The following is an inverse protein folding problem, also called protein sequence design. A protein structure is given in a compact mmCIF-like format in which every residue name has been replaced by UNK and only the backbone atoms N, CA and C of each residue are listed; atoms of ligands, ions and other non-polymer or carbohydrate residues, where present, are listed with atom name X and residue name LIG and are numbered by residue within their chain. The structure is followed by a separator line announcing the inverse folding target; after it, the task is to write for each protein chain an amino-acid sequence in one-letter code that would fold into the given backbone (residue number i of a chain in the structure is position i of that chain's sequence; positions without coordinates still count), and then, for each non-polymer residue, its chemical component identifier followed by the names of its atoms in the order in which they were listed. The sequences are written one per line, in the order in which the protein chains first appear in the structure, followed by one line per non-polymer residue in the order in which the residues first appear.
data_IF_513025410949
#
_entry.id   IF_513025410949
#
_cell.length_a   1.000
_cell.length_b   1.000
_cell.length_c   1.000
_cell.angle_alpha   90.00
_cell.angle_beta   90.00
_cell.angle_gamma   90.00
#
_symmetry.space_group_name_H-M   'P 1'
#
loop_
_entity.id
_entity.type
_entity.pdbx_description
1 polymer ?
#
# COMPACT_ATOMS: atom_id res chain seq x y z
N UNK A 1 11.67 9.54 12.73
CA UNK A 1 11.72 9.17 13.95
C UNK A 1 10.90 8.31 14.47
N UNK A 2 10.92 7.34 14.95
CA UNK A 2 10.65 5.82 15.90
C UNK A 2 10.50 6.82 17.48
N UNK A 3 9.07 6.73 17.94
CA UNK A 3 8.85 7.06 19.13
C UNK A 3 7.52 5.99 19.42
N UNK A 4 7.53 6.26 20.98
CA UNK A 4 6.62 5.21 21.42
C UNK A 4 6.37 5.99 22.83
N UNK A 5 4.70 5.70 22.97
CA UNK A 5 4.53 5.99 24.30
C UNK A 5 5.07 5.13 25.70
N UNK A 6 5.31 6.61 26.78
CA UNK A 6 5.90 5.94 27.88
C UNK A 6 4.95 5.20 28.73
N UNK A 7 3.91 5.71 28.95
CA UNK A 7 3.19 4.77 29.83
C UNK A 7 2.15 3.57 29.84
N UNK A 8 2.31 3.35 28.24
CA UNK A 8 1.82 2.12 28.10
C UNK A 8 3.08 1.10 26.88
N UNK A 9 3.72 0.04 28.30
CA UNK A 9 4.85 -0.74 27.60
C UNK A 9 4.08 -1.97 26.81
N UNK A 10 3.02 -1.56 26.36
CA UNK A 10 2.56 -2.72 24.87
C UNK A 10 2.61 -1.75 23.74
N UNK A 11 2.39 -0.48 23.59
CA UNK A 11 2.25 0.35 22.54
C UNK A 11 3.34 -0.07 21.74
N UNK A 12 2.89 -0.33 20.31
CA UNK A 12 3.71 -0.32 19.10
C UNK A 12 4.41 1.41 19.50
N UNK A 13 5.76 0.77 18.50
CA UNK A 13 6.97 1.99 17.87
C UNK A 13 6.08 2.74 17.08
N UNK A 14 6.30 3.72 16.37
CA UNK A 14 5.43 4.31 15.32
C UNK A 14 6.61 5.16 15.06
N UNK A 15 6.32 5.49 13.37
CA UNK A 15 7.09 6.70 13.20
C UNK A 15 6.77 8.26 12.67
N UNK A 16 7.17 8.87 13.19
CA UNK A 16 6.66 10.39 12.67
C UNK A 16 8.00 10.97 12.10
N UNK A 17 7.82 12.11 11.39
CA UNK A 17 8.70 12.56 10.09
C UNK A 17 8.99 14.23 10.73
N UNK A 18 9.98 14.88 11.04
CA UNK A 18 10.25 16.13 10.87
C UNK A 18 9.45 16.64 10.34
N UNK A 19 8.36 17.56 11.13
CA UNK A 19 7.59 18.44 9.82
C UNK A 19 7.94 20.36 9.76
N UNK A 20 8.25 20.43 11.16
CA UNK A 20 8.88 21.67 11.11
C UNK A 20 9.55 22.48 12.20
N UNK A 21 10.79 23.28 12.00
CA UNK A 21 11.68 23.63 13.00
C UNK A 21 11.28 25.04 13.60
N UNK A 22 10.95 25.46 14.89
CA UNK A 22 10.23 27.00 14.91
C UNK A 22 9.52 27.30 13.52
N UNK A 23 8.35 26.53 14.16
CA UNK A 23 7.06 26.85 12.59
C UNK A 23 7.73 27.10 11.77
N UNK A 24 8.87 27.12 11.51
CA UNK A 24 9.19 26.71 9.68
C UNK A 24 9.47 25.37 9.10
N UNK A 25 8.46 25.18 8.24
CA UNK A 25 9.15 24.01 7.65
C UNK A 25 10.50 23.15 7.56
N UNK A 26 10.72 22.29 8.36
CA UNK A 26 11.70 21.57 8.62
C UNK A 26 12.65 21.40 7.03
N UNK A 27 13.99 21.40 6.86
CA UNK A 27 14.65 21.29 5.92
C UNK A 27 16.18 21.08 6.27
N UNK A 28 16.75 19.81 6.65
CA UNK A 28 18.25 19.73 6.90
C UNK A 28 19.09 19.24 5.63
N UNK A 29 20.02 20.40 5.62
CA UNK A 29 21.02 20.54 4.66
C UNK A 29 22.42 19.88 4.71
N UNK A 30 22.88 19.78 6.07
CA UNK A 30 23.86 19.39 6.48
C UNK A 30 23.95 18.11 7.25
N UNK A 31 25.10 17.66 7.99
CA UNK A 31 25.46 16.94 8.57
C UNK A 31 25.20 17.27 10.18
N UNK A 32 25.77 18.60 10.24
CA UNK A 32 26.24 19.53 11.60
C UNK A 32 24.53 19.57 12.00
N UNK A 33 23.44 20.14 10.97
CA UNK A 33 22.58 20.09 11.18
C UNK A 33 21.13 19.23 11.80
N UNK A 34 21.94 18.04 10.93
CA UNK A 34 20.91 16.37 11.80
C UNK A 34 21.42 16.16 12.69
N UNK A 35 22.71 16.39 13.56
CA UNK A 35 23.22 16.49 14.35
C UNK A 35 23.05 17.01 15.52
N UNK A 36 22.89 18.37 15.62
CA UNK A 36 22.13 18.95 16.81
C UNK A 36 20.49 18.57 16.79
N UNK A 37 19.56 18.67 16.04
CA UNK A 37 18.66 18.37 15.95
C UNK A 37 18.20 16.90 16.70
N UNK A 38 18.70 15.85 16.24
CA UNK A 38 19.18 15.04 17.19
C UNK A 38 19.49 14.65 18.82
N UNK A 39 20.16 15.20 19.08
CA UNK A 39 21.21 15.92 20.66
C UNK A 39 20.15 16.66 20.98
N UNK A 40 19.48 17.69 20.51
CA UNK A 40 18.12 19.02 21.41
C UNK A 40 17.51 17.60 21.26
N UNK A 41 16.68 17.03 20.53
CA UNK A 41 15.51 16.19 20.95
C UNK A 41 15.32 14.78 21.53
N UNK A 42 17.16 14.43 21.58
CA UNK A 42 17.27 13.21 22.67
C UNK A 42 17.01 13.75 24.23
N UNK A 43 17.13 14.88 24.41
CA UNK A 43 17.42 15.15 25.86
C UNK A 43 16.05 15.99 26.22
N UNK A 44 15.05 16.12 24.97
CA UNK A 44 13.56 16.67 25.31
C UNK A 44 12.87 16.50 26.30
N UNK A 45 11.70 17.22 26.26
CA UNK A 45 10.44 16.48 26.49
C UNK A 45 9.58 16.21 25.40
N UNK A 46 9.22 15.03 24.98
CA UNK A 46 8.36 14.88 24.10
C UNK A 46 7.03 14.26 24.17
N UNK A 47 6.18 15.05 23.59
CA UNK A 47 4.75 14.65 23.79
C UNK A 47 4.08 14.97 22.74
N UNK A 48 2.55 14.67 22.58
CA UNK A 48 1.88 14.29 21.15
C UNK A 48 0.94 15.70 21.76
N UNK A 49 1.44 16.94 20.94
CA UNK A 49 0.77 18.49 20.79
C UNK A 49 -0.69 18.05 20.61
N UNK A 50 -1.11 17.57 19.00
CA UNK A 50 -2.59 17.67 19.16
C UNK A 50 -2.77 16.46 17.49
N UNK A 51 -4.15 16.36 18.03
CA UNK A 51 -4.82 15.05 17.02
C UNK A 51 -5.74 15.71 16.22
N UNK A 52 -5.54 16.26 14.75
CA UNK A 52 -6.57 16.30 13.91
C UNK A 52 -7.09 15.53 13.35
N UNK A 53 -8.73 15.08 13.66
CA UNK A 53 -9.31 14.53 12.87
C UNK A 53 -9.98 15.30 11.56
N UNK A 54 -9.89 14.20 10.12
CA UNK A 54 -10.52 14.93 9.28
C UNK A 54 -10.93 13.91 8.34
N UNK A 55 -12.98 14.20 8.34
CA UNK A 55 -13.70 13.17 7.38
C UNK A 55 -13.43 13.38 5.49
N UNK A 56 -12.97 12.72 4.93
CA UNK A 56 -12.82 12.32 3.56
C UNK A 56 -13.41 11.72 2.80
N UNK A 57 -13.92 12.12 1.60
CA UNK A 57 -15.03 11.29 0.68
C UNK A 57 -13.66 10.53 -0.04
N UNK A 58 -13.04 9.41 -0.76
CA UNK A 58 -12.43 9.36 -2.23
C UNK A 58 -13.99 8.90 -2.95
N UNK A 59 -13.66 9.13 -4.04
CA UNK A 59 -14.77 8.88 -5.04
C UNK A 59 -14.38 7.59 -5.95
N UNK A 60 -15.69 6.74 -6.53
CA UNK A 60 -14.91 5.96 -7.28
C UNK A 60 -14.88 7.00 -8.97
N UNK A 61 -13.78 5.81 -9.29
CA UNK A 61 -13.33 6.57 -10.74
C UNK A 61 -14.62 6.45 -11.74
N UNK A 62 -14.81 7.00 -12.90
CA UNK A 62 -15.63 6.55 -13.76
C UNK A 62 -15.75 5.45 -14.67
N UNK A 63 -16.43 5.09 -15.47
CA UNK A 63 -16.79 4.04 -16.22
C UNK A 63 -15.18 4.15 -17.48
N UNK A 64 -14.49 3.54 -18.43
CA UNK A 64 -13.38 3.47 -18.90
C UNK A 64 -14.17 4.39 -20.50
N UNK A 65 -13.77 5.68 -20.57
CA UNK A 65 -13.03 6.26 -22.35
C UNK A 65 -11.79 5.48 -22.66
N UNK A 66 -11.83 5.56 -24.10
CA UNK A 66 -10.64 5.06 -24.82
C UNK A 66 -9.26 5.23 -24.01
N UNK A 67 -9.18 6.43 -24.01
CA UNK A 67 -7.84 6.64 -23.05
C UNK A 67 -7.42 6.41 -21.95
N UNK A 68 -8.81 6.48 -21.25
CA UNK A 68 -8.40 5.51 -19.51
C UNK A 68 -7.96 4.32 -19.89
N UNK A 69 -8.79 3.45 -20.77
CA UNK A 69 -8.53 2.18 -20.85
C UNK A 69 -7.07 1.51 -20.88
N UNK A 70 -6.51 2.45 -22.30
CA UNK A 70 -5.41 2.30 -22.44
C UNK A 70 -4.52 2.76 -21.56
N UNK A 71 -4.54 4.06 -20.87
CA UNK A 71 -3.34 4.37 -19.64
C UNK A 71 -3.62 3.25 -18.85
N UNK A 72 -4.64 2.66 -18.11
CA UNK A 72 -4.92 1.79 -17.17
C UNK A 72 -4.11 0.45 -17.58
N UNK A 73 -5.05 -0.32 -19.04
CA UNK A 73 -3.90 -1.13 -19.49
C UNK A 73 -2.28 -1.29 -19.43
N UNK A 74 -2.24 0.00 -19.41
CA UNK A 74 -0.69 0.11 -19.59
C UNK A 74 -0.04 0.06 -18.26
N UNK A 75 -0.65 0.69 -17.44
CA UNK A 75 -0.39 0.90 -16.09
C UNK A 75 -0.49 -0.53 -15.23
N UNK A 76 -1.55 -0.75 -15.30
CA UNK A 76 -1.32 -2.25 -14.41
C UNK A 76 -1.00 -3.60 -14.87
N UNK A 77 -1.24 -3.62 -16.64
CA UNK A 77 -0.84 -4.55 -17.37
C UNK A 77 0.23 -4.45 -18.18
N UNK A 78 0.91 -4.07 -18.27
CA UNK A 78 2.05 -3.61 -19.23
C UNK A 78 1.69 -3.67 -20.58
N UNK A 79 0.72 -3.53 -20.98
CA UNK A 79 -0.04 -3.71 -22.22
C UNK A 79 0.43 -2.85 -23.23
N UNK A 80 0.80 -2.50 -24.28
CA UNK A 80 1.10 -1.37 -25.05
C UNK A 80 0.02 -0.91 -25.51
N UNK A 81 -0.47 -0.03 -26.35
CA UNK A 81 -1.70 0.76 -26.82
C UNK A 81 -2.39 -0.12 -27.68
N UNK A 82 -1.57 -0.44 -29.08
CA UNK A 82 -1.92 -1.93 -29.90
C UNK A 82 -2.66 -2.57 -29.50
N UNK A 83 -1.69 -3.44 -28.51
CA UNK A 83 -2.65 -4.44 -27.92
C UNK A 83 -3.20 -4.41 -27.35
N UNK A 84 -3.65 -3.38 -26.39
CA UNK A 84 -5.18 -3.17 -25.95
C UNK A 84 -6.13 -2.82 -26.54
N UNK A 85 -5.66 -2.07 -27.75
CA UNK A 85 -7.02 -2.05 -28.33
C UNK A 85 -7.38 -3.46 -29.81
N UNK A 86 -6.52 -4.07 -30.11
CA UNK A 86 -6.56 -5.58 -30.81
C UNK A 86 -7.48 -6.25 -30.01
N UNK A 87 -6.78 -6.40 -28.53
CA UNK A 87 -7.65 -7.44 -27.39
C UNK A 87 -9.29 -6.89 -26.84
N UNK A 88 -9.25 -5.66 -27.21
CA UNK A 88 -10.59 -4.91 -26.91
C UNK A 88 -11.46 -5.27 -28.30
N UNK A 89 -10.58 -5.18 -29.11
CA UNK A 89 -11.74 -4.91 -30.59
C UNK A 89 -12.01 -6.80 -30.45
N UNK A 90 -11.72 -7.99 -30.28
CA UNK A 90 -11.92 -8.45 -29.80
C UNK A 90 -12.91 -9.45 -28.84
N UNK A 91 -13.09 -8.46 -27.86
CA UNK A 91 -13.64 -8.67 -26.40
C UNK A 91 -15.25 -7.80 -26.89
N UNK A 92 -15.00 -6.88 -28.14
CA UNK A 92 -16.09 -6.02 -28.59
C UNK A 92 -17.15 -7.27 -29.76
N UNK A 93 -16.12 -7.62 -30.50
CA UNK A 93 -16.81 -8.37 -31.80
C UNK A 93 -16.97 -9.96 -31.17
N UNK A 94 -16.61 -10.03 -30.21
CA UNK A 94 -17.38 -11.77 -29.31
C UNK A 94 -16.24 -12.71 -29.12
N UNK A 95 -16.41 -13.32 -27.63
CA UNK A 95 -16.11 -14.63 -27.83
C UNK A 95 -16.88 -15.57 -27.68
N UNK A 96 -16.65 -16.71 -28.04
CA UNK A 96 -17.64 -18.34 -28.22
C UNK A 96 -17.57 -18.81 -26.40
N UNK A 97 -18.30 -18.63 -26.20
CA UNK A 97 -18.64 -18.86 -24.81
C UNK A 97 -19.68 -20.35 -24.62
N UNK A 98 -19.00 -21.20 -25.02
CA UNK A 98 -19.18 -22.77 -24.96
C UNK A 98 -20.76 -22.50 -25.52
N UNK A 99 -21.67 -23.00 -25.07
CA UNK A 99 -23.36 -23.28 -25.46
C UNK A 99 -24.04 -21.90 -25.57
N UNK A 100 -23.48 -20.86 -25.12
CA UNK A 100 -23.94 -19.25 -25.14
C UNK A 100 -23.34 -18.64 -26.58
N UNK A 101 -22.92 -19.56 -27.84
CA UNK A 101 -22.60 -19.18 -28.76
C UNK A 101 -21.35 -17.82 -28.58
N UNK A 102 -21.65 -17.38 -29.66
CA UNK A 102 -20.46 -15.66 -29.94
C UNK A 102 -21.34 -14.26 -29.37
N UNK A 103 -20.64 -13.84 -28.04
CA UNK A 103 -21.05 -12.75 -27.65
C UNK A 103 -20.21 -11.94 -27.36
N UNK A 104 -20.08 -10.63 -27.69
CA UNK A 104 -19.57 -9.42 -27.38
C UNK A 104 -19.61 -8.94 -25.93
N UNK A 105 -18.00 -9.20 -25.53
CA UNK A 105 -18.18 -8.98 -23.84
C UNK A 105 -18.46 -7.41 -23.32
N UNK A 106 -18.23 -6.87 -24.19
CA UNK A 106 -17.69 -5.33 -23.77
C UNK A 106 -18.33 -4.53 -24.61
N UNK A 107 -18.73 -3.00 -24.29
CA UNK A 107 -19.42 -2.13 -25.51
C UNK A 107 -18.38 -1.63 -26.17
N UNK A 108 -18.64 -1.09 -27.30
CA UNK A 108 -17.36 -0.38 -28.13
C UNK A 108 -16.29 0.36 -27.36
N UNK A 109 -15.26 -0.52 -27.97
CA UNK A 109 -13.77 0.35 -27.54
C UNK A 109 -13.32 1.57 -27.95
N UNK A 110 -13.75 2.43 -29.02
CA UNK A 110 -13.64 3.67 -29.33
C UNK A 110 -14.74 4.87 -28.97
N UNK A 111 -14.50 4.98 -27.64
CA UNK A 111 -15.57 6.55 -27.43
C UNK A 111 -14.44 6.70 -25.94
N UNK A 112 -15.02 8.19 -26.06
CA UNK A 112 -14.73 8.96 -25.15
C UNK A 112 -15.93 9.47 -23.83
N UNK A 113 -16.37 8.95 -24.30
CA UNK A 113 -18.34 9.28 -22.94
C UNK A 113 -17.72 7.84 -22.09
N UNK A 114 -18.20 8.69 -20.65
CA UNK A 114 -18.33 8.08 -19.53
C UNK A 114 -19.70 7.51 -19.39
N UNK A 115 -21.09 8.10 -20.27
CA UNK A 115 -22.29 7.46 -20.22
C UNK A 115 -22.65 5.85 -20.04
N UNK A 116 -23.30 6.26 -19.28
CA UNK A 116 -24.16 4.22 -19.08
C UNK A 116 -25.41 4.52 -19.24
N UNK A 117 -25.94 3.41 -19.95
CA UNK A 117 -27.21 3.19 -19.72
C UNK A 117 -28.29 2.77 -18.87
N UNK A 118 -29.66 3.36 -18.67
CA UNK A 118 -30.15 2.76 -17.64
C UNK A 118 -30.20 1.55 -17.28
N UNK A 119 -30.66 0.39 -17.94
CA UNK A 119 -30.25 -1.14 -18.16
C UNK A 119 -29.16 -1.51 -17.08
N UNK A 120 -27.97 -0.81 -17.63
CA UNK A 120 -26.88 -1.32 -17.20
C UNK A 120 -26.43 -0.67 -15.84
N UNK A 121 -27.23 0.06 -15.45
CA UNK A 121 -27.25 0.95 -14.01
C UNK A 121 -27.68 0.14 -13.29
N UNK A 122 -28.73 -0.29 -13.57
CA UNK A 122 -29.77 -1.25 -12.64
C UNK A 122 -29.09 -2.91 -12.81
N UNK A 123 -28.82 -3.27 -13.73
CA UNK A 123 -28.00 -4.52 -13.68
C UNK A 123 -26.61 -4.51 -12.88
N UNK A 124 -26.67 -3.53 -12.46
CA UNK A 124 -24.89 -2.70 -12.01
C UNK A 124 -25.70 -2.90 -10.57
N UNK A 125 -26.10 -2.06 -10.06
CA UNK A 125 -26.80 -1.81 -9.05
C UNK A 125 -27.27 -3.02 -8.31
N UNK A 126 -28.25 -4.17 -8.57
CA UNK A 126 -28.69 -5.39 -8.24
C UNK A 126 -27.73 -6.26 -8.07
N UNK A 127 -26.37 -6.46 -9.44
CA UNK A 127 -25.38 -7.27 -8.64
C UNK A 127 -24.57 -6.83 -7.53
N UNK A 128 -24.44 -5.54 -7.66
CA UNK A 128 -23.52 -4.53 -6.02
C UNK A 128 -24.54 -4.76 -4.48
N UNK A 129 -25.97 -5.28 -4.96
CA UNK A 129 -26.77 -4.77 -3.51
C UNK A 129 -27.03 -6.73 -3.25
N UNK A 130 -26.89 -7.47 -4.21
CA UNK A 130 -26.14 -8.80 -3.93
C UNK A 130 -25.36 -9.48 -3.50
N UNK A 131 -24.21 -8.56 -3.81
CA UNK A 131 -22.75 -9.23 -3.80
C UNK A 131 -21.92 -8.52 -2.99
N UNK A 132 -22.21 -7.57 -2.46
CA UNK A 132 -21.58 -6.34 -1.94
C UNK A 132 -22.32 -6.10 -0.47
N UNK A 133 -23.78 -6.02 -0.50
CA UNK A 133 -25.17 -5.64 -0.20
C UNK A 133 -25.51 -4.10 -0.32
N UNK A 134 -26.82 -3.56 0.52
CA UNK A 134 -27.47 -2.51 -0.07
C UNK A 134 -26.50 -1.04 -0.38
N UNK A 135 -26.02 -1.02 1.23
CA UNK A 135 -25.36 0.43 1.23
C UNK A 135 -23.83 0.55 0.52
N UNK A 136 -23.63 -0.39 -0.24
CA UNK A 136 -22.21 -0.24 -1.60
C UNK A 136 -22.83 0.50 -2.57
N UNK A 137 -23.95 0.28 -3.10
CA UNK A 137 -24.57 0.84 -4.65
C UNK A 137 -25.14 2.55 -4.36
N UNK A 138 -24.61 3.04 -5.50
CA UNK A 138 -25.50 4.06 -5.72
C UNK A 138 -27.13 4.40 -5.67
N UNK A 139 -27.33 5.71 -4.87
CA UNK A 139 -28.78 6.07 -5.01
C UNK A 139 -28.93 6.31 -6.30
N UNK A 140 -30.25 6.20 -6.76
CA UNK A 140 -31.01 6.94 -7.75
C UNK A 140 -30.78 8.31 -7.43
N UNK A 141 -30.62 9.08 -6.77
CA UNK A 141 -30.60 10.26 -6.50
C UNK A 141 -29.15 10.94 -6.83
N UNK A 142 -27.99 10.37 -6.66
CA UNK A 142 -26.51 10.67 -7.00
C UNK A 142 -26.53 10.47 -8.21
N UNK A 143 -27.13 10.07 -9.57
CA UNK A 143 -27.42 9.36 -10.14
C UNK A 143 -27.74 10.78 -11.09
N UNK A 144 -28.38 11.93 -10.70
CA UNK A 144 -28.91 13.34 -11.45
C UNK A 144 -28.33 13.88 -11.31
N UNK A 145 -27.53 13.68 -10.03
CA UNK A 145 -25.80 15.19 -10.08
C UNK A 145 -25.18 14.70 -11.07
N UNK A 146 -24.84 13.43 -11.47
CA UNK A 146 -23.54 13.19 -12.74
C UNK A 146 -24.60 12.93 -13.83
N UNK A 147 -25.64 13.38 -14.09
CA UNK A 147 -26.34 13.83 -15.08
C UNK A 147 -25.99 15.51 -15.34
N UNK A 148 -26.39 16.10 -14.43
CA UNK A 148 -25.99 17.88 -14.43
C UNK A 148 -24.44 17.82 -14.92
N UNK A 149 -23.36 17.08 -14.30
CA UNK A 149 -22.19 17.47 -14.56
C UNK A 149 -21.62 17.01 -16.67
N UNK A 150 -22.98 16.10 -17.03
CA UNK A 150 -22.52 15.67 -18.06
C UNK A 150 -23.54 16.44 -19.01
N UNK A 151 -24.17 17.26 -18.70
CA UNK A 151 -25.82 17.73 -19.76
C UNK A 151 -24.42 19.62 -20.62
N UNK A 152 -22.72 19.32 -19.93
CA UNK A 152 -22.45 20.80 -20.62
C UNK A 152 -21.36 19.87 -22.02
N UNK A 153 -21.95 18.96 -22.11
CA UNK A 153 -21.46 18.13 -22.99
C UNK A 153 -22.42 18.03 -24.53
N UNK A 154 -21.65 18.72 -25.69
CA UNK A 154 -23.40 18.95 -26.62
C UNK A 154 -23.86 17.53 -27.33
N UNK A 155 -25.04 17.11 -27.17
CA UNK A 155 -25.99 16.33 -26.98
C UNK A 155 -25.82 15.45 -28.48
N UNK A 156 -24.45 15.32 -29.27
CA UNK A 156 -24.48 14.02 -30.35
C UNK A 156 -23.73 12.64 -30.11
N UNK A 157 -23.97 12.52 -28.57
CA UNK A 157 -23.39 11.13 -28.74
C UNK A 157 -24.31 10.03 -28.02
N UNK A 158 -24.30 9.41 -28.77
CA UNK A 158 -24.76 7.88 -28.67
C UNK A 158 -23.89 6.96 -28.08
N UNK A 159 -22.63 7.11 -28.26
CA UNK A 159 -22.23 6.17 -27.67
C UNK A 159 -22.01 6.58 -25.61
N UNK A 160 -21.89 4.66 -25.34
CA UNK A 160 -21.34 4.56 -24.14
C UNK A 160 -20.00 4.45 -23.91
N UNK A 161 -19.90 4.31 -22.72
CA UNK A 161 -18.40 4.16 -22.04
C UNK A 161 -18.43 2.60 -22.87
N UNK A 162 -16.95 2.46 -22.07
CA UNK A 162 -16.22 1.25 -22.22
C UNK A 162 -16.73 0.17 -20.77
N UNK A 163 -17.33 -0.58 -21.13
CA UNK A 163 -18.31 -1.61 -19.76
C UNK A 163 -18.52 -3.23 -20.46
N UNK A 164 -18.39 -4.08 -19.38
CA UNK A 164 -19.15 -5.14 -19.59
C UNK A 164 -20.80 -5.01 -20.43
N UNK A 165 -20.76 -6.20 -21.17
CA UNK A 165 -22.12 -6.04 -22.07
C UNK A 165 -22.90 -6.49 -21.11
N UNK A 166 -23.13 -7.93 -20.19
CA UNK A 166 -23.55 -8.12 -19.23
C UNK A 166 -22.66 -7.65 -17.82
N UNK A 167 -23.24 -7.59 -16.59
CA UNK A 167 -22.42 -7.81 -15.13
C UNK A 167 -22.19 -9.43 -14.75
N UNK A 168 -23.24 -10.00 -15.39
CA UNK A 168 -23.03 -11.48 -14.57
C UNK A 168 -22.20 -12.44 -15.48
N UNK A 169 -21.80 -11.93 -16.36
CA UNK A 169 -20.30 -12.33 -17.27
C UNK A 169 -19.32 -12.30 -16.13
N UNK A 170 -19.56 -12.25 -14.75
CA UNK A 170 -17.91 -12.07 -14.40
C UNK A 170 -16.71 -12.83 -14.43
N UNK A 171 -15.44 -12.11 -14.69
CA UNK A 171 -14.22 -12.69 -14.91
C UNK A 171 -14.55 -14.04 -14.78
N UNK A 172 -14.45 -14.42 -13.83
CA UNK A 172 -14.02 -15.80 -13.20
C UNK A 172 -15.12 -16.82 -13.27
N UNK A 173 -16.68 -16.23 -14.08
CA UNK A 173 -17.24 -17.42 -14.66
C UNK A 173 -16.82 -17.58 -16.14
N UNK A 174 -16.42 -16.68 -16.55
CA UNK A 174 -15.86 -16.88 -18.21
C UNK A 174 -14.68 -17.05 -18.60
N UNK A 175 -13.89 -17.29 -17.29
CA UNK A 175 -11.95 -17.09 -17.88
C UNK A 175 -11.64 -18.24 -18.80
N UNK A 176 -12.45 -19.24 -18.45
CA UNK A 176 -11.91 -20.62 -19.33
C UNK A 176 -11.90 -20.77 -20.68
N UNK A 177 -13.01 -19.22 -21.26
CA UNK A 177 -13.08 -19.28 -23.05
C UNK A 177 -12.26 -17.78 -22.84
N UNK A 178 -11.62 -17.10 -22.55
CA UNK A 178 -10.66 -16.32 -23.13
C UNK A 178 -9.21 -16.56 -22.76
N UNK A 179 -8.68 -15.95 -23.57
CA UNK A 179 -6.99 -16.29 -23.31
C UNK A 179 -6.47 -15.48 -21.94
N UNK A 180 -5.19 -15.82 -21.28
CA UNK A 180 -4.56 -14.71 -20.26
C UNK A 180 -5.40 -13.52 -20.65
N UNK A 181 -4.89 -13.06 -22.02
CA UNK A 181 -4.86 -11.23 -21.89
C UNK A 181 -5.99 -11.27 -22.05
N UNK A 182 -6.52 -11.46 -22.76
CA UNK A 182 -8.18 -10.99 -22.48
C UNK A 182 -8.91 -11.05 -21.65
N UNK A 183 -8.59 -11.77 -20.44
CA UNK A 183 -9.01 -12.17 -19.05
C UNK A 183 -8.47 -11.30 -18.69
N UNK A 184 -7.54 -10.57 -18.59
CA UNK A 184 -6.40 -9.56 -17.77
C UNK A 184 -7.80 -8.67 -17.85
N UNK A 185 -7.54 -7.77 -19.23
CA UNK A 185 -8.54 -6.71 -20.15
C UNK A 185 -9.66 -7.17 -19.91
N UNK A 186 -10.39 -7.61 -19.95
CA UNK A 186 -11.72 -7.67 -19.14
C UNK A 186 -12.11 -7.58 -17.85
N UNK A 187 -11.07 -8.19 -17.40
CA UNK A 187 -11.07 -8.12 -15.49
C UNK A 187 -11.22 -6.47 -15.07
N UNK A 188 -10.30 -5.72 -15.71
CA UNK A 188 -9.79 -4.52 -15.68
C UNK A 188 -11.15 -3.97 -15.84
N UNK A 189 -11.68 -4.03 -17.23
CA UNK A 189 -12.72 -3.36 -17.72
C UNK A 189 -14.08 -3.62 -16.55
N UNK A 190 -14.09 -4.67 -16.18
CA UNK A 190 -15.24 -5.37 -15.45
C UNK A 190 -15.62 -4.44 -13.90
N UNK A 191 -13.74 -4.57 -13.81
CA UNK A 191 -13.86 -4.17 -12.42
C UNK A 191 -14.34 -2.42 -12.23
N UNK A 192 -13.36 -1.86 -13.03
CA UNK A 192 -13.67 -0.23 -13.41
C UNK A 192 -15.31 0.11 -13.66
N UNK A 193 -15.95 -0.43 -13.97
CA UNK A 193 -17.27 -0.44 -14.46
C UNK A 193 -18.32 -0.87 -12.68
N UNK A 194 -17.88 -1.49 -12.51
CA UNK A 194 -18.75 -2.06 -11.28
C UNK A 194 -18.32 -1.05 -10.13
N UNK A 195 -16.69 -0.73 -10.24
CA UNK A 195 -16.28 0.40 -8.86
C UNK A 195 -17.19 1.77 -9.40
N UNK A 196 -17.28 2.02 -10.46
CA UNK A 196 -17.95 3.57 -11.32
C UNK A 196 -19.45 3.79 -10.51
N UNK A 197 -20.08 2.67 -10.15
CA UNK A 197 -21.21 2.26 -9.67
C UNK A 197 -21.41 2.29 -8.25
N UNK A 198 -20.26 1.96 -7.42
CA UNK A 198 -19.93 1.59 -6.16
C UNK A 198 -20.34 3.26 -5.29
N UNK A 199 -20.74 3.29 -4.19
CA UNK A 199 -20.57 4.53 -3.50
C UNK A 199 -18.99 4.86 -3.36
N UNK A 200 -18.68 6.11 -2.71
CA UNK A 200 -17.32 6.55 -1.79
C UNK A 200 -17.19 5.62 -1.17
N UNK A 201 -15.84 5.76 -0.63
CA UNK A 201 -15.02 5.28 0.35
C UNK A 201 -15.30 6.41 1.41
N UNK A 202 -15.62 6.60 2.29
CA UNK A 202 -15.53 7.61 3.46
C UNK A 202 -14.18 7.07 4.68
N UNK A 203 -13.44 8.15 4.69
CA UNK A 203 -12.39 7.99 5.35
C UNK A 203 -11.79 8.66 6.54
N UNK A 204 -11.58 8.57 7.33
CA UNK A 204 -10.96 9.98 9.00
C UNK A 204 -9.51 9.52 8.54
N UNK A 205 -9.10 11.16 8.11
CA UNK A 205 -7.64 10.97 7.69
C UNK A 205 -7.29 11.56 9.53
N UNK A 206 -6.00 10.99 10.17
CA UNK A 206 -5.60 11.21 11.48
C UNK A 206 -4.31 12.09 11.31
N UNK A 207 -3.95 13.41 11.76
CA UNK A 207 -3.16 13.64 11.64
C UNK A 207 -2.49 14.45 13.10
N UNK A 208 -1.02 13.64 13.53
CA UNK A 208 -1.08 13.33 15.23
C UNK A 208 0.65 14.05 15.06
N UNK A 209 0.88 15.64 15.64
CA UNK A 209 1.54 16.22 16.09
C UNK A 209 2.24 15.72 17.29
N UNK A 210 3.67 16.39 17.30
CA UNK A 210 4.32 15.41 18.47
C UNK A 210 5.02 16.70 18.40
N UNK A 211 5.59 17.05 19.65
CA UNK A 211 6.03 18.51 20.34
C UNK A 211 7.54 17.70 20.78
N UNK A 212 8.82 18.84 20.48
CA UNK A 212 9.99 18.67 21.21
C UNK A 212 10.37 20.15 21.55
N UNK A 213 10.01 21.25 22.16
CA UNK A 213 10.30 22.68 22.36
C UNK A 213 9.84 23.30 20.61
N UNK A 214 10.98 23.53 19.86
CA UNK A 214 11.06 23.82 18.75
C UNK A 214 10.49 23.18 17.44
N UNK A 215 10.11 21.86 18.29
CA UNK A 215 10.54 20.89 16.93
C UNK A 215 9.39 20.67 16.77
N UNK A 216 8.69 20.38 15.82
CA UNK A 216 7.45 19.29 15.09
C UNK A 216 7.51 18.60 14.48
N UNK A 217 7.49 16.90 15.07
CA UNK A 217 7.23 15.99 14.19
C UNK A 217 5.69 15.63 13.48
N UNK A 218 5.75 14.98 12.59
CA UNK A 218 4.41 14.68 12.05
C UNK A 218 4.01 13.18 11.73
N UNK A 219 3.35 12.78 12.14
CA UNK A 219 2.79 11.06 11.41
C UNK A 219 0.98 11.08 11.32
N UNK A 220 0.88 10.69 10.37
CA UNK A 220 -0.33 10.59 9.45
C UNK A 220 -0.99 9.13 9.12
N UNK A 221 -2.46 9.03 9.33
CA UNK A 221 -2.61 7.63 8.80
C UNK A 221 -4.39 8.25 8.38
N UNK A 222 -5.09 7.45 7.71
CA UNK A 222 -6.20 7.16 7.68
C UNK A 222 -7.28 5.86 8.11
N UNK A 223 -8.13 5.87 9.18
CA UNK A 223 -8.75 5.08 9.60
C UNK A 223 -10.39 5.12 8.57
N UNK A 224 -10.95 3.47 8.09
CA UNK A 224 -11.83 3.54 7.40
C UNK A 224 -13.37 3.44 7.95
N UNK A 225 -13.78 4.87 7.43
CA UNK A 225 -15.36 4.69 8.18
C UNK A 225 -16.14 3.63 7.34
N UNK A 226 -16.19 3.71 5.82
CA UNK A 226 -16.75 2.87 5.09
C UNK A 226 -15.98 2.55 3.70
N UNK A 227 -15.52 0.98 3.45
CA UNK A 227 -14.85 1.53 2.12
C UNK A 227 -15.45 1.13 0.65
N UNK A 228 -16.76 1.41 0.98
CA UNK A 228 -17.23 1.66 -0.73
C UNK A 228 -16.83 0.92 -1.81
N UNK A 229 -16.32 1.77 -3.00
CA UNK A 229 -15.87 0.89 -4.20
C UNK A 229 -14.57 0.37 -3.48
N UNK A 230 -13.70 0.71 -2.31
CA UNK A 230 -12.37 0.03 -2.28
C UNK A 230 -12.32 -1.11 -2.36
N UNK A 231 -13.67 -2.08 -1.79
CA UNK A 231 -13.43 -3.39 -1.19
C UNK A 231 -13.06 -4.06 -2.48
N UNK A 232 -13.00 -3.85 -3.82
CA UNK A 232 -12.86 -4.64 -5.04
C UNK A 232 -11.46 -3.87 -5.60
N UNK A 233 -10.55 -3.22 -4.71
CA UNK A 233 -9.78 -3.05 -5.31
C UNK A 233 -8.45 -3.72 -4.22
N UNK A 234 -8.60 -4.67 -3.24
CA UNK A 234 -7.86 -5.53 -2.31
C UNK A 234 -6.53 -4.82 -1.77
N UNK A 235 -6.32 -4.19 -0.78
CA UNK A 235 -5.32 -4.37 0.16
C UNK A 235 -4.14 -3.43 -0.18
N UNK A 236 -3.71 -2.71 -1.67
CA UNK A 236 -2.99 -2.28 -1.91
C UNK A 236 -3.01 -0.83 -1.03
N UNK A 237 -3.19 -0.42 0.16
CA UNK A 237 -3.31 0.41 1.06
C UNK A 237 -2.78 -0.20 2.40
N UNK A 238 -1.44 -0.20 2.24
CA UNK A 238 -0.58 -0.73 3.70
C UNK A 238 -0.68 0.29 5.08
N UNK A 239 -1.58 1.44 4.89
CA UNK A 239 -1.25 2.46 6.21
C UNK A 239 -2.68 2.75 5.69
N UNK A 240 -3.60 1.83 5.50
CA UNK A 240 -5.48 2.17 6.13
C UNK A 240 -5.44 1.95 7.43
N UNK A 241 -5.68 1.78 8.87
CA UNK A 241 -6.05 2.09 9.77
C UNK A 241 -4.92 1.21 10.52
N UNK A 242 -3.89 1.67 10.27
CA UNK A 242 -2.26 1.59 11.55
C UNK A 242 -2.28 3.11 11.80
N UNK A 243 -2.98 3.89 12.88
CA UNK A 243 -2.90 5.14 13.57
C UNK A 243 -2.29 4.62 15.02
N UNK A 244 -1.15 5.03 15.35
CA UNK A 244 -1.15 4.46 17.12
C UNK A 244 -2.23 5.34 17.67
N UNK A 245 -1.89 4.73 18.72
CA UNK A 245 -3.75 4.53 19.88
C UNK A 245 -3.22 5.69 20.99
N UNK A 246 -3.11 7.51 20.83
CA UNK A 246 -2.44 8.37 21.45
C UNK A 246 -3.72 9.46 21.57
N UNK A 247 -3.47 9.94 22.92
CA UNK A 247 -4.13 11.00 23.31
C UNK A 247 -3.57 12.41 23.27
N UNK A 248 -3.96 13.79 23.45
CA UNK A 248 -3.45 14.95 23.52
C UNK A 248 -2.36 14.57 24.95
N UNK A 249 -0.97 15.53 24.82
CA UNK A 249 -0.33 15.20 26.18
C UNK A 249 0.72 14.25 26.59
N UNK A 250 -0.58 12.93 25.65
CA UNK A 250 0.86 11.75 26.20
C UNK A 250 2.03 11.81 25.68
N UNK A 251 2.80 11.56 26.59
CA UNK A 251 4.16 11.39 26.60
C UNK A 251 5.26 10.54 25.96
N UNK A 252 5.75 10.50 25.03
CA UNK A 252 6.57 9.89 23.86
C UNK A 252 8.24 9.89 24.39
N UNK A 253 9.25 8.59 23.79
CA UNK A 253 9.71 8.18 23.95
C UNK A 253 10.84 8.56 22.34
N UNK A 254 11.34 8.92 22.14
CA UNK A 254 12.37 8.24 21.00
C UNK A 254 13.03 7.04 20.81
N UNK A 255 13.08 6.23 20.26
CA UNK A 255 13.57 5.27 19.82
C UNK A 255 14.59 5.23 18.63
N UNK A 256 15.66 4.12 18.68
CA UNK A 256 16.34 4.03 17.55
C UNK A 256 15.76 3.18 16.61
N UNK A 257 15.78 3.22 15.28
CA UNK A 257 14.71 2.37 14.30
C UNK A 257 15.92 1.16 14.42
N UNK A 258 15.25 0.49 14.00
CA UNK A 258 16.25 -1.33 13.81
C UNK A 258 16.99 -0.94 12.28
N UNK A 259 16.36 -0.17 11.18
CA UNK A 259 17.06 -0.03 10.27
C UNK A 259 18.36 0.53 10.33
N UNK A 260 17.98 1.71 11.33
CA UNK A 260 19.56 2.83 11.34
C UNK A 260 20.30 2.07 12.70
N UNK A 261 20.09 0.62 13.17
CA UNK A 261 20.99 0.19 14.32
C UNK A 261 21.58 -0.23 13.14
N UNK A 262 20.74 -1.02 12.59
CA UNK A 262 21.46 -2.05 11.25
C UNK A 262 22.33 -1.36 10.37
N UNK A 263 22.09 -0.58 9.70
CA UNK A 263 22.67 0.08 8.96
C UNK A 263 24.26 1.13 9.69
N UNK A 264 23.87 1.78 10.97
CA UNK A 264 25.16 2.25 11.76
C UNK A 264 26.25 1.13 11.91
N UNK A 265 25.77 0.05 12.72
CA UNK A 265 26.48 -1.00 12.89
C UNK A 265 27.50 -1.70 11.74
N UNK A 266 26.80 -1.83 10.79
CA UNK A 266 27.14 -2.09 9.33
C UNK A 266 28.77 -1.11 9.16
N UNK A 267 28.03 0.47 9.15
CA UNK A 267 28.74 1.28 8.80
C UNK A 267 30.00 1.28 9.61
N UNK A 268 30.01 1.37 10.92
CA UNK A 268 31.05 1.03 12.02
C UNK A 268 31.90 0.00 11.43
N UNK A 269 31.44 -1.47 11.32
CA UNK A 269 32.14 -2.76 10.84
C UNK A 269 32.90 -2.33 9.56
N UNK A 270 32.28 -1.90 8.94
CA UNK A 270 33.17 -2.38 7.16
C UNK A 270 34.46 -0.68 6.69
N UNK A 271 33.63 0.91 7.24
CA UNK A 271 34.07 1.94 6.83
C UNK A 271 34.49 2.91 8.17
N UNK A 272 34.64 2.33 9.31
CA UNK A 272 35.24 2.83 10.37
C UNK A 272 36.23 4.21 10.43
N UNK A 273 36.63 3.68 9.01
CA UNK A 273 37.77 4.84 9.12
C UNK A 273 37.48 6.09 8.08
N UNK A 274 36.24 5.69 7.43
CA UNK A 274 35.63 6.91 6.60
C UNK A 274 34.40 7.42 7.58
N UNK A 275 33.75 6.68 8.44
CA UNK A 275 32.56 7.74 9.05
C UNK A 275 32.48 7.87 9.93
N UNK A 276 33.82 7.89 10.93
CA UNK A 276 34.06 9.25 12.01
C UNK A 276 33.74 10.16 12.17
N UNK A 277 33.39 10.90 13.05
CA UNK A 277 33.27 11.60 13.40
C UNK A 277 34.84 12.91 12.91
N UNK A 278 36.17 12.42 12.94
CA UNK A 278 37.19 12.99 12.85
C UNK A 278 37.59 12.74 11.14
N UNK A 279 37.39 11.98 10.85
CA UNK A 279 37.05 12.12 9.09
C UNK A 279 36.56 13.26 8.18
N UNK A 280 35.34 12.58 8.76
CA UNK A 280 34.15 14.28 8.46
C UNK A 280 34.57 16.06 8.71
N UNK A 281 35.24 15.77 9.75
CA UNK A 281 35.60 17.12 9.87
C UNK A 281 37.41 17.78 9.29
N UNK A 282 38.19 16.16 9.20
CA UNK A 282 38.93 16.51 7.72
C UNK A 282 38.64 16.95 6.31
N UNK A 283 37.13 16.59 6.26
CA UNK A 283 36.88 16.11 4.46
C UNK A 283 36.19 17.54 4.47
N UNK A 284 35.26 18.45 5.31
CA UNK A 284 34.59 19.79 5.20
C UNK A 284 35.83 20.75 5.16
N UNK A 285 36.63 20.56 5.82
CA UNK A 285 38.28 21.55 5.89
C UNK A 285 39.00 21.45 4.61
N UNK A 286 39.04 20.05 4.14
CA UNK A 286 39.72 19.85 2.84
C UNK A 286 38.87 20.40 1.69
N UNK A 287 37.28 20.60 1.73
CA UNK A 287 36.67 21.14 0.97
C UNK A 287 36.64 22.48 0.76
N UNK A 288 36.78 23.39 2.05
CA UNK A 288 37.49 24.85 2.59
C UNK A 288 38.44 25.25 2.13
N UNK A 289 39.83 24.55 1.87
CA UNK A 289 41.15 25.09 1.42
C UNK A 289 40.46 24.30 -0.16
N UNK A 290 39.88 23.35 -1.00
CA UNK A 290 39.87 24.03 -1.95
C UNK A 290 38.79 25.09 -2.73
N UNK A 291 37.62 25.54 -1.67
CA UNK A 291 37.24 26.53 -2.35
C UNK A 291 38.40 27.94 -2.10
N UNK A 292 39.02 27.68 -1.13
CA UNK A 292 39.95 28.96 -1.05
C UNK A 292 41.34 29.32 -2.13
N UNK A 293 41.48 27.93 -2.73
CA UNK A 293 42.53 27.28 -4.17
C UNK A 293 44.07 27.18 -3.09
N UNK A 294 43.51 26.96 -2.03
CA UNK A 294 44.83 26.41 -1.21
C UNK A 294 45.01 24.59 -1.54
N UNK A 295 44.17 23.78 -1.93
CA UNK A 295 44.36 22.50 -2.17
C UNK A 295 43.93 22.23 -3.53
N UNK A 296 44.31 21.71 -4.10
CA UNK A 296 44.01 20.29 -5.55
C UNK A 296 43.01 19.65 -5.50
N UNK A 297 41.70 19.63 -5.52
CA UNK A 297 40.90 18.77 -5.34
C UNK A 297 41.02 17.52 -5.97
N UNK A 298 41.79 17.57 -7.34
CA UNK A 298 42.44 16.40 -7.75
C UNK A 298 43.21 14.92 -6.68
N UNK A 299 44.16 15.94 -5.36
CA UNK A 299 44.66 15.12 -4.95
C UNK A 299 43.63 14.90 -3.74
N UNK A 300 43.13 15.49 -3.40
CA UNK A 300 41.84 15.39 -2.38
C UNK A 300 40.81 14.17 -2.47
N UNK A 301 40.40 13.99 -3.81
CA UNK A 301 39.97 12.66 -3.96
C UNK A 301 40.52 11.48 -4.21
N UNK A 302 42.27 11.76 -5.35
CA UNK A 302 42.76 10.80 -5.32
C UNK A 302 43.25 9.89 -3.32
N UNK A 303 43.51 10.58 -2.60
CA UNK A 303 43.67 10.39 -1.38
C UNK A 303 42.52 9.63 -0.30
N UNK A 304 41.37 10.38 -0.18
CA UNK A 304 39.77 9.82 -0.40
C UNK A 304 39.72 8.63 -1.25
N UNK A 305 39.56 8.44 -2.21
CA UNK A 305 39.17 7.05 -3.27
C UNK A 305 40.49 6.02 -3.34
N UNK A 306 41.58 6.21 -2.52
CA UNK A 306 42.18 5.18 -2.24
C UNK A 306 42.15 4.78 -0.78
N UNK A 307 42.07 5.32 0.01
CA UNK A 307 41.15 4.85 1.16
C UNK A 307 40.02 3.76 0.84
N UNK A 308 39.30 4.73 0.43
CA UNK A 308 37.39 3.93 0.34
C UNK A 308 37.50 2.75 -0.42
N UNK A 309 38.69 2.73 -1.40
CA UNK A 309 38.05 1.56 -2.16
C UNK A 309 38.89 0.27 -1.25
N UNK A 310 39.59 0.72 -0.43
CA UNK A 310 40.31 -0.74 0.53
C UNK A 310 38.82 -0.95 1.43
N UNK A 311 38.22 0.10 2.23
CA UNK A 311 36.86 -0.32 2.71
C UNK A 311 35.87 -0.75 2.14
N UNK A 312 35.69 -0.35 0.42
CA UNK A 312 34.86 -1.01 -0.63
C UNK A 312 34.95 -2.58 -0.94
N UNK A 313 36.36 -3.06 -0.82
CA UNK A 313 36.71 -4.26 -1.35
C UNK A 313 35.96 -5.14 0.48
N UNK A 314 36.59 -4.76 1.27
CA UNK A 314 36.20 -5.69 2.93
C UNK A 314 34.67 -5.47 2.57
N UNK A 315 33.75 -4.17 2.46
CA UNK A 315 32.44 -3.93 2.86
C UNK A 315 31.48 -5.21 1.57
N UNK A 316 32.47 -5.43 0.34
CA UNK A 316 31.85 -6.00 -0.48
C UNK A 316 31.68 -7.59 -0.50
N UNK A 317 32.99 -7.81 0.35
CA UNK A 317 32.83 -9.46 1.21
C UNK A 317 32.08 -9.48 2.37
N UNK A 318 31.15 -8.64 3.18
CA UNK A 318 30.33 -8.84 3.78
C UNK A 318 29.34 -9.72 3.95
N UNK A 319 28.88 -10.55 4.43
CA UNK A 319 27.54 -11.11 4.26
C UNK A 319 26.19 -10.17 3.97
N UNK A 320 26.00 -10.60 3.41
CA UNK A 320 24.61 -9.63 2.86
C UNK A 320 23.55 -9.98 4.17
N UNK A 321 23.80 -8.11 4.86
CA UNK A 321 23.19 -8.53 6.13
C UNK A 321 21.45 -8.65 5.67
N UNK A 322 20.70 -9.85 6.28
CA UNK A 322 19.53 -9.90 6.50
C UNK A 322 18.69 -8.87 7.00
N UNK A 323 17.51 -8.30 6.35
CA UNK A 323 16.79 -7.39 7.63
C UNK A 323 16.35 -7.93 8.55
N UNK A 324 16.18 -7.20 9.58
CA UNK A 324 15.48 -7.83 11.22
C UNK A 324 14.31 -8.61 10.81
N UNK A 325 14.40 -10.01 11.40
CA UNK A 325 13.06 -10.82 11.34
C UNK A 325 12.10 -10.02 11.84
N UNK A 326 10.65 -10.22 11.38
CA UNK A 326 9.46 -9.78 11.96
C UNK A 326 9.20 -11.07 12.82
N UNK A 327 9.58 -11.36 14.05
CA UNK A 327 8.69 -12.25 15.03
C UNK A 327 7.25 -11.99 15.04
N UNK A 328 6.68 -13.01 15.08
CA UNK A 328 4.76 -13.00 15.40
C UNK A 328 5.03 -13.74 17.04
N UNK A 329 3.86 -13.36 17.39
CA UNK A 329 3.54 -14.43 18.49
C UNK A 329 2.89 -15.72 18.76
N UNK A 330 3.23 -16.26 17.52
CA UNK A 330 3.29 -17.75 17.39
C UNK A 330 4.08 -18.48 17.60
N UNK A 331 4.08 -19.20 18.65
CA UNK A 331 5.29 -20.67 18.81
C UNK A 331 5.52 -21.93 17.39
N UNK A 332 6.47 -22.30 16.95
CA UNK A 332 6.43 -23.41 16.16
C UNK A 332 6.38 -24.61 17.44
N UNK A 333 5.09 -25.17 16.68
CA UNK A 333 4.94 -26.98 17.86
C UNK A 333 5.81 -27.81 17.52
N UNK A 334 6.74 -27.66 16.54
CA UNK A 334 7.60 -29.06 16.44
C UNK A 334 9.06 -28.24 17.42
N UNK A 335 9.26 -27.58 17.84
CA UNK A 335 10.12 -26.98 18.46
C UNK A 335 10.60 -25.82 19.41
N UNK A 336 9.20 -25.77 19.50
CA UNK A 336 9.14 -24.40 20.62
C UNK A 336 9.78 -23.44 20.48
N UNK A 337 10.33 -23.00 19.41
CA UNK A 337 11.14 -22.04 18.70
C UNK A 337 9.94 -20.76 18.44
N UNK A 338 9.75 -19.38 18.48
CA UNK A 338 9.17 -18.52 18.16
C UNK A 338 9.42 -18.27 16.34
N UNK A 339 8.23 -18.12 15.95
CA UNK A 339 7.51 -17.90 14.71
C UNK A 339 8.21 -17.04 13.69
N UNK A 340 8.20 -16.35 12.45
CA UNK A 340 8.58 -15.46 11.50
C UNK A 340 7.89 -15.01 10.80
N UNK A 341 7.09 -13.59 10.44
CA UNK A 341 6.72 -13.01 9.72
C UNK A 341 7.47 -12.89 8.60
N UNK A 342 7.32 -14.27 7.37
CA UNK A 342 8.19 -13.69 6.12
C UNK A 342 6.98 -13.80 4.57
N UNK A 343 7.35 -12.54 3.53
CA UNK A 343 6.10 -12.36 2.40
C UNK A 343 6.65 -13.62 1.16
N UNK A 344 6.01 -14.76 0.84
CA UNK A 344 6.17 -15.17 -0.26
C UNK A 344 5.15 -15.15 -1.44
N UNK A 345 4.84 -16.24 -2.00
CA UNK A 345 4.07 -16.00 -3.44
C UNK A 345 2.74 -15.93 -3.10
N UNK A 346 2.26 -16.28 -2.05
CA UNK A 346 1.20 -16.39 -1.62
C UNK A 346 0.60 -15.05 -0.49
N UNK A 347 1.45 -14.46 -0.17
CA UNK A 347 1.31 -13.72 1.01
C UNK A 347 1.77 -14.00 2.27
N UNK A 348 1.75 -13.22 3.41
CA UNK A 348 2.50 -13.51 4.40
C UNK A 348 2.22 -15.09 5.22
N UNK A 349 3.68 -16.00 5.58
CA UNK A 349 3.42 -17.24 6.31
C UNK A 349 4.04 -16.93 7.23
N UNK A 350 4.09 -17.90 8.11
CA UNK A 350 5.02 -17.81 9.32
C UNK A 350 5.48 -19.37 9.00
N UNK A 351 7.08 -18.82 9.25
CA UNK A 351 8.65 -19.72 9.29
C UNK A 351 8.89 -20.34 10.79
N UNK A 352 9.44 -21.37 10.78
CA UNK A 352 10.39 -21.24 12.11
C UNK A 352 11.72 -20.83 12.19
N UNK A 353 11.64 -19.85 13.29
CA UNK A 353 13.18 -19.11 13.54
C UNK A 353 14.57 -20.14 13.46
N UNK A 354 14.18 -21.05 13.73
CA UNK A 354 15.05 -21.80 13.81
C UNK A 354 15.65 -22.98 12.33
N UNK A 355 15.10 -22.44 11.30
CA UNK A 355 15.40 -22.78 10.05
C UNK A 355 16.76 -22.85 10.06
N UNK A 356 17.56 -23.63 9.25
CA UNK A 356 16.84 -24.94 8.68
C UNK A 356 17.14 -26.27 9.57
N UNK A 357 17.21 -26.28 10.28
CA UNK A 357 17.32 -27.23 11.41
C UNK A 357 15.81 -27.45 11.96
N UNK A 358 14.43 -26.75 12.00
CA UNK A 358 13.20 -26.82 11.95
C UNK A 358 12.86 -26.20 10.63
N UNK A 359 12.30 -26.64 9.52
CA UNK A 359 11.63 -26.32 8.57
C UNK A 359 9.97 -26.23 8.15
N UNK A 360 9.05 -26.11 9.84
CA UNK A 360 7.75 -25.81 9.75
C UNK A 360 7.69 -24.62 9.28
N UNK A 361 6.75 -24.08 8.83
CA UNK A 361 6.45 -23.51 8.47
C UNK A 361 5.01 -23.13 8.90
N UNK A 362 3.94 -22.32 9.23
CA UNK A 362 2.26 -21.96 8.99
C UNK A 362 1.87 -20.94 8.32
N UNK A 363 0.30 -21.29 8.25
CA UNK A 363 0.04 -19.86 7.70
C UNK A 363 -0.25 -18.65 8.21
N UNK A 364 0.10 -17.67 8.14
CA UNK A 364 -0.24 -16.47 8.72
C UNK A 364 -1.86 -16.51 8.62
N UNK A 365 -2.21 -16.52 9.61
CA UNK A 365 -4.01 -15.94 9.68
C UNK A 365 -4.25 -14.91 10.01
N UNK A 366 -4.20 -14.04 9.03
CA UNK A 366 -4.80 -12.19 8.71
C UNK A 366 -6.16 -12.44 9.26
N UNK A 367 -6.65 -12.19 10.53
CA UNK A 367 -7.56 -12.22 11.35
C UNK A 367 -8.06 -10.68 11.06
N UNK A 368 -9.20 -10.54 11.50
CA UNK A 368 -9.70 -9.44 11.02
C UNK A 368 -10.50 -8.23 12.36
N UNK A 369 -10.36 -9.29 13.11
CA UNK A 369 -10.95 -9.18 14.67
C UNK A 369 -12.74 -9.37 14.64
N UNK A 370 -13.35 -9.89 13.31
CA UNK A 370 -14.55 -10.09 13.22
C UNK A 370 -14.67 -11.81 13.99
N UNK A 371 -15.45 -12.52 14.85
CA UNK A 371 -16.31 -13.09 14.96
C UNK A 371 -16.85 -14.25 13.98
N UNK A 372 -16.90 -15.55 14.16
CA UNK A 372 -17.35 -16.20 12.77
C UNK A 372 -18.91 -16.21 12.99
N UNK A 373 -19.74 -15.66 11.79
CA UNK A 373 -21.15 -15.45 12.13
C UNK A 373 -22.16 -16.64 12.18
N UNK A 374 -21.16 -18.46 12.27
CA UNK A 374 -21.82 -19.57 12.21
C UNK A 374 -22.01 -19.82 13.70
N UNK A 375 -23.62 -20.46 13.96
CA UNK A 375 -23.82 -20.33 15.71
C UNK A 375 -22.88 -21.56 15.86
N UNK A 376 -22.49 -21.48 17.20
CA UNK A 376 -21.83 -22.54 18.27
C UNK A 376 -19.87 -22.33 17.10
N UNK A 377 -19.62 -20.98 16.46
CA UNK A 377 -18.06 -21.31 16.54
C UNK A 377 -17.62 -20.20 17.11
N UNK A 378 -16.31 -21.05 17.96
CA UNK A 378 -15.65 -19.93 18.74
C UNK A 378 -14.76 -19.48 17.58
N UNK A 379 -14.52 -19.73 16.23
CA UNK A 379 -13.59 -19.04 15.56
C UNK A 379 -13.46 -17.82 15.25
N UNK A 380 -12.90 -17.36 14.50
CA UNK A 380 -12.59 -15.91 13.67
C UNK A 380 -12.63 -15.62 12.25
N UNK A 381 -13.25 -15.08 11.90
CA UNK A 381 -12.75 -14.78 10.49
C UNK A 381 -11.21 -14.63 10.11
N UNK A 382 -10.74 -14.95 9.10
CA UNK A 382 -9.51 -14.77 8.48
C UNK A 382 -9.47 -14.45 7.20
N UNK A 383 -8.83 -13.58 6.78
CA UNK A 383 -8.37 -13.61 5.16
C UNK A 383 -7.09 -14.41 4.47
N UNK A 384 -7.89 -15.02 3.70
CA UNK A 384 -6.91 -16.27 2.87
C UNK A 384 -6.87 -16.15 1.28
N UNK A 385 -5.91 -16.03 0.55
CA UNK A 385 -5.70 -16.39 -0.64
C UNK A 385 -6.10 -17.30 -1.20
N UNK A 386 -6.75 -17.50 -2.52
CA UNK A 386 -6.31 -18.69 -3.30
C UNK A 386 -5.30 -18.76 -3.96
N UNK A 387 -5.06 -20.10 -4.60
CA UNK A 387 -4.04 -20.02 -5.47
C UNK A 387 -3.42 -19.66 -6.58
N UNK A 388 -5.00 -18.57 -7.26
CA UNK A 388 -4.85 -17.94 -8.02
C UNK A 388 -5.11 -15.97 -7.48
N UNK A 389 -4.07 -16.24 -6.34
CA UNK A 389 -4.20 -14.67 -5.71
C UNK A 389 -5.32 -13.62 -5.30
N UNK A 390 -6.73 -14.47 -5.73
CA UNK A 390 -7.73 -13.84 -4.84
C UNK A 390 -7.99 -13.62 -3.19
N UNK A 391 -8.02 -12.89 -2.81
CA UNK A 391 -8.79 -12.24 -1.14
C UNK A 391 -10.08 -13.25 -1.27
N UNK A 392 -10.43 -13.97 -0.35
CA UNK A 392 -11.50 -15.02 0.12
C UNK A 392 -11.53 -14.77 1.72
N UNK A 393 -12.73 -14.44 2.43
CA UNK A 393 -12.17 -14.88 4.09
C UNK A 393 -13.27 -15.85 4.54
N UNK A 394 -12.58 -16.54 5.64
CA UNK A 394 -12.66 -17.92 5.84
C UNK A 394 -12.83 -18.14 7.60
N UNK A 395 -13.74 -18.83 7.96
CA UNK A 395 -13.39 -19.06 9.52
C UNK A 395 -11.77 -19.52 9.80
N UNK A 396 -11.57 -19.27 11.16
CA UNK A 396 -9.83 -19.54 11.08
C UNK A 396 -10.03 -21.18 12.30
N UNK A 397 -11.33 -21.85 12.20
CA UNK A 397 -11.53 -23.23 12.30
C UNK A 397 -11.63 -24.20 11.58
N UNK A 398 -11.47 -23.52 9.93
CA UNK A 398 -11.72 -24.37 8.65
C UNK A 398 -10.45 -25.70 9.08
N UNK A 399 -10.86 -26.56 8.51
CA UNK A 399 -12.59 -27.63 8.48
C UNK A 399 -13.37 -27.83 9.20
N UNK A 400 -13.03 -27.69 10.30
CA UNK A 400 -13.80 -27.61 11.31
C UNK A 400 -15.53 -26.69 11.00
N UNK A 401 -15.38 -25.42 10.83
CA UNK A 401 -16.42 -24.29 10.03
C UNK A 401 -15.89 -24.23 8.95
N UNK A 402 -16.76 -24.27 8.12
CA UNK A 402 -16.39 -24.16 6.67
C UNK A 402 -17.21 -22.97 5.88
N UNK A 403 -17.52 -22.39 6.82
CA UNK A 403 -17.94 -20.50 6.72
C UNK A 403 -16.72 -19.92 5.33
N UNK A 404 -17.18 -19.47 4.62
CA UNK A 404 -16.22 -18.67 3.62
C UNK A 404 -17.49 -17.56 3.18
N UNK A 405 -16.79 -16.25 2.88
CA UNK A 405 -17.47 -15.15 2.01
C UNK A 405 -16.45 -14.30 1.28
#
# INVERSE_FOLDING_TARGET
ALFKKIEDEKAEPFEAKLFSVNSKKATIKTKKEATEICEDVKNQNIYVKSINKKKESKNPQPPFTTSTLQQEAYNKLNFPIKKTMFLAQQLYEGITLGNKGNIGLITYMRTDSIRVSDEAKIEAKKYIEEHYGKDFAKSSQNLKKEKNKIKNVKIQDAHESIRPTYVLNHPESIKNYLTNDQYKLYNIIWQRFIVSRMKAAYLEKITIDIESEIYIFRTSGYRVLFKGYMILYGQNNQDLDKIPDLKEKDQLKLLKTELGITVNSFLIQYFSDIINIAFTAKMEKQLDEIESNKKKWENVLDEFYKAFSNDLEKGSQAQKIEMPRVFSDEICDKCGSKMLIKNGRFGKFLACSSFPHCKTTKPFLDKIGVSCPVEGCSGEIIRKKTKKGRTFYGCSNYPKCSFVT
#
